data_IF_707947640202
#
_entry.id   IF_707947640202
#
_cell.length_a   1.000
_cell.length_b   1.000
_cell.length_c   1.000
_cell.angle_alpha   90.00
_cell.angle_beta   90.00
_cell.angle_gamma   90.00
#
_symmetry.space_group_name_H-M   'P 1'
#
loop_
_entity.id
_entity.type
_entity.pdbx_description
1 polymer ?
#
# COMPACT_ATOMS: atom_id res chain seq x y z
N UNK A 1 24.85 40.56 28.28
CA UNK A 1 23.29 39.72 27.99
C UNK A 1 23.05 39.70 26.22
N UNK A 2 23.12 41.63 25.79
CA UNK A 2 23.10 41.07 24.37
C UNK A 2 23.45 40.55 23.98
N UNK A 3 25.07 39.75 24.15
CA UNK A 3 25.80 39.13 23.01
C UNK A 3 25.30 37.48 23.39
N UNK A 4 24.96 37.54 24.33
CA UNK A 4 24.51 35.85 24.74
C UNK A 4 23.11 35.77 24.04
N UNK A 5 22.44 36.74 23.54
CA UNK A 5 20.68 36.95 23.20
C UNK A 5 21.13 36.88 21.48
N UNK A 6 22.14 37.37 21.48
CA UNK A 6 22.86 37.26 20.07
C UNK A 6 23.40 36.11 19.09
N UNK A 7 24.14 35.36 19.77
CA UNK A 7 24.44 33.86 20.02
C UNK A 7 23.50 32.78 20.52
N UNK A 8 22.71 33.20 20.93
CA UNK A 8 21.37 31.84 20.53
C UNK A 8 20.81 32.48 19.26
N UNK A 9 20.07 33.35 18.92
CA UNK A 9 19.48 33.68 18.12
C UNK A 9 20.28 33.28 16.74
N UNK A 10 21.27 33.88 16.72
CA UNK A 10 22.25 32.79 15.75
C UNK A 10 22.62 31.86 15.48
N UNK A 11 22.65 30.74 16.88
CA UNK A 11 22.97 28.89 16.28
C UNK A 11 21.46 28.57 16.09
N UNK A 12 20.03 29.10 16.55
CA UNK A 12 18.69 28.70 15.87
C UNK A 12 18.69 29.28 14.64
N UNK A 13 19.22 29.75 14.21
CA UNK A 13 19.10 30.59 12.78
C UNK A 13 20.03 29.51 12.08
N UNK A 14 21.05 29.36 12.43
CA UNK A 14 21.66 28.03 12.12
C UNK A 14 21.09 26.60 12.11
N UNK A 15 20.89 26.17 12.94
CA UNK A 15 19.37 24.76 13.10
C UNK A 15 18.31 25.05 12.45
N UNK A 16 17.98 25.74 12.22
CA UNK A 16 16.22 26.27 11.29
C UNK A 16 17.01 26.03 9.77
N UNK A 17 18.02 26.88 9.16
CA UNK A 17 18.52 26.53 8.30
C UNK A 17 18.70 24.89 7.46
N UNK A 18 19.46 24.48 8.63
CA UNK A 18 19.69 22.86 8.21
C UNK A 18 18.74 22.20 7.95
N UNK A 19 17.83 22.15 9.06
CA UNK A 19 16.67 21.46 8.94
C UNK A 19 15.67 21.53 7.73
N UNK A 20 15.68 22.99 7.16
CA UNK A 20 15.36 23.35 5.97
C UNK A 20 16.12 23.00 4.52
N UNK A 21 17.47 23.16 4.62
CA UNK A 21 18.07 22.40 3.87
C UNK A 21 18.54 20.84 3.77
N UNK A 22 17.81 19.94 4.68
CA UNK A 22 17.59 18.43 4.84
C UNK A 22 16.29 18.78 4.37
N UNK A 23 15.37 19.23 4.38
CA UNK A 23 13.83 19.12 4.08
C UNK A 23 13.47 19.26 2.76
N UNK A 24 14.59 20.48 1.87
CA UNK A 24 14.37 20.63 0.46
C UNK A 24 15.28 19.86 -0.28
N UNK A 25 16.31 18.75 0.11
CA UNK A 25 16.82 18.09 -0.66
C UNK A 25 15.76 16.82 -0.23
N UNK A 26 15.51 16.59 0.86
CA UNK A 26 14.50 15.05 0.62
C UNK A 26 13.16 15.56 0.03
N UNK A 27 12.68 16.40 -0.14
CA UNK A 27 11.71 16.91 -1.11
C UNK A 27 11.80 16.59 -2.84
N UNK A 28 13.17 17.31 -3.17
CA UNK A 28 13.59 17.35 -4.35
C UNK A 28 13.88 15.87 -4.85
N UNK A 29 14.23 14.83 -3.77
CA UNK A 29 14.93 13.72 -4.19
C UNK A 29 13.62 12.92 -4.35
N UNK A 30 12.41 12.95 -3.84
CA UNK A 30 11.12 12.42 -3.27
C UNK A 30 10.27 13.01 -5.07
N UNK A 31 10.25 14.38 -5.54
CA UNK A 31 9.97 14.78 -6.98
C UNK A 31 10.81 14.01 -7.75
N UNK A 32 11.88 13.91 -7.87
CA UNK A 32 12.30 13.32 -8.93
C UNK A 32 12.24 11.87 -9.06
N UNK A 33 12.12 11.10 -7.93
CA UNK A 33 12.00 9.97 -7.62
C UNK A 33 10.44 9.54 -7.68
N UNK A 34 9.78 10.38 -7.55
CA UNK A 34 8.17 10.34 -8.16
C UNK A 34 8.01 10.60 -9.61
N UNK A 35 8.74 11.03 -10.62
CA UNK A 35 8.73 11.48 -11.64
C UNK A 35 9.57 10.34 -12.55
N UNK A 36 10.57 9.37 -12.08
CA UNK A 36 11.53 8.86 -12.67
C UNK A 36 10.60 7.05 -12.24
N UNK A 37 9.64 6.86 -11.20
CA UNK A 37 9.22 5.71 -11.22
C UNK A 37 7.47 6.16 -12.09
N UNK A 38 6.96 7.03 -12.67
CA UNK A 38 6.24 6.92 -13.49
C UNK A 38 6.27 6.90 -14.60
N UNK A 39 7.69 7.26 -15.33
CA UNK A 39 7.95 7.18 -15.90
C UNK A 39 9.08 5.61 -16.42
N UNK A 40 9.26 4.92 -15.58
CA UNK A 40 9.62 3.76 -15.37
C UNK A 40 8.08 2.65 -15.60
N UNK A 41 7.12 3.05 -14.71
CA UNK A 41 5.72 2.17 -14.68
C UNK A 41 5.36 2.36 -15.94
N UNK A 42 5.20 3.42 -17.23
CA UNK A 42 4.42 3.54 -18.33
C UNK A 42 5.31 2.73 -19.38
N UNK A 43 6.73 2.84 -19.46
CA UNK A 43 8.01 1.89 -20.21
C UNK A 43 8.05 0.29 -19.71
N UNK A 44 7.66 0.02 -18.46
CA UNK A 44 6.77 -1.50 -18.29
C UNK A 44 5.67 -1.98 -18.80
N UNK A 45 4.49 -0.94 -18.67
CA UNK A 45 3.47 -1.00 -19.38
C UNK A 45 3.57 -1.34 -20.69
N UNK A 46 3.91 -0.46 -21.65
CA UNK A 46 3.88 -0.51 -22.69
C UNK A 46 4.55 -2.26 -23.82
N UNK A 47 5.74 -2.60 -23.10
CA UNK A 47 5.69 -4.01 -23.80
C UNK A 47 4.60 -4.80 -23.18
N UNK A 48 3.45 -4.77 -21.90
CA UNK A 48 2.99 -5.88 -21.67
C UNK A 48 1.13 -6.03 -22.39
N UNK A 49 0.91 -4.68 -22.74
CA UNK A 49 -0.21 -4.63 -23.49
C UNK A 49 -0.14 -5.87 -25.25
N UNK A 50 1.14 -5.31 -25.85
CA UNK A 50 1.19 -5.76 -27.07
C UNK A 50 1.84 -7.68 -26.66
N UNK A 51 1.93 -8.29 -25.69
CA UNK A 51 2.45 -9.99 -24.56
C UNK A 51 0.75 -10.21 -24.69
N UNK A 52 0.12 -9.12 -23.80
CA UNK A 52 -1.20 -10.09 -23.71
C UNK A 52 -2.20 -10.18 -24.95
N UNK A 53 -2.04 -9.18 -25.70
CA UNK A 53 -3.00 -8.97 -27.06
C UNK A 53 -2.44 -10.57 -27.78
N UNK A 54 -0.79 -10.67 -27.46
CA UNK A 54 -0.61 -12.32 -28.56
C UNK A 54 -1.35 -13.25 -27.74
N UNK A 55 -1.07 -13.38 -26.58
CA UNK A 55 -1.67 -14.38 -25.57
C UNK A 55 -3.13 -14.81 -26.45
N UNK A 56 -3.70 -13.84 -26.01
CA UNK A 56 -5.30 -13.60 -26.68
C UNK A 56 -5.69 -13.81 -28.33
N UNK A 57 -4.43 -14.06 -29.49
CA UNK A 57 -4.41 -13.94 -30.52
C UNK A 57 -4.17 -15.55 -30.93
N UNK A 58 -2.99 -16.17 -29.74
CA UNK A 58 -2.68 -17.45 -29.58
C UNK A 58 -4.03 -18.09 -29.22
N UNK A 59 -4.50 -17.85 -27.99
CA UNK A 59 -5.73 -18.53 -27.53
C UNK A 59 -6.77 -18.67 -28.71
N UNK A 60 -7.19 -18.08 -29.09
CA UNK A 60 -8.52 -18.01 -30.20
C UNK A 60 -7.59 -19.06 -31.78
N UNK A 61 -6.41 -18.26 -32.29
CA UNK A 61 -5.97 -19.13 -33.02
C UNK A 61 -5.90 -20.76 -33.05
N UNK A 62 -5.57 -21.06 -31.97
CA UNK A 62 -4.89 -22.43 -31.52
C UNK A 62 -5.66 -23.70 -30.65
N UNK A 63 -6.94 -22.75 -29.58
CA UNK A 63 -7.91 -23.71 -29.09
C UNK A 63 -8.63 -24.56 -29.71
N UNK A 64 -8.77 -24.51 -31.11
CA UNK A 64 -9.45 -25.32 -32.18
C UNK A 64 -9.32 -26.11 -33.31
N UNK A 65 -7.83 -25.81 -33.02
CA UNK A 65 -7.31 -26.70 -33.84
C UNK A 65 -6.12 -28.39 -32.98
N UNK A 66 -6.17 -28.07 -31.62
CA UNK A 66 -5.26 -28.99 -30.96
C UNK A 66 -6.26 -30.08 -30.71
N UNK A 67 -5.93 -30.79 -30.04
CA UNK A 67 -6.20 -32.18 -29.78
C UNK A 67 -7.03 -32.00 -27.99
N UNK A 68 -7.69 -32.72 -27.50
CA UNK A 68 -8.45 -32.36 -26.23
C UNK A 68 -7.51 -32.23 -25.22
N UNK A 69 -6.63 -33.26 -25.24
CA UNK A 69 -5.33 -33.03 -24.02
C UNK A 69 -4.00 -31.68 -24.46
N UNK A 70 -3.54 -31.31 -25.69
CA UNK A 70 -2.53 -31.03 -25.77
C UNK A 70 -3.46 -29.41 -25.75
N UNK A 71 -4.83 -28.96 -26.04
CA UNK A 71 -5.78 -27.83 -25.72
C UNK A 71 -5.49 -27.39 -24.07
N UNK A 72 -5.63 -28.31 -23.33
CA UNK A 72 -5.65 -28.14 -22.06
C UNK A 72 -4.24 -27.28 -21.29
N UNK A 73 -3.40 -28.50 -21.29
CA UNK A 73 -2.44 -27.88 -21.53
C UNK A 73 -1.73 -26.72 -22.01
N UNK A 74 -2.35 -26.70 -23.16
CA UNK A 74 -1.84 -25.42 -23.64
C UNK A 74 -2.64 -23.87 -23.40
N UNK A 75 -3.74 -23.88 -22.91
CA UNK A 75 -4.98 -23.22 -21.88
C UNK A 75 -4.40 -22.81 -20.82
N UNK A 76 -4.04 -24.01 -20.08
CA UNK A 76 -3.42 -24.00 -18.53
C UNK A 76 -1.92 -23.26 -18.36
N UNK A 77 -0.87 -23.39 -19.46
CA UNK A 77 0.48 -22.25 -19.54
C UNK A 77 0.45 -21.61 -20.34
N UNK A 78 -0.92 -20.70 -20.76
CA UNK A 78 -1.96 -19.55 -21.36
C UNK A 78 -1.99 -18.60 -20.39
N UNK A 79 -2.86 -19.21 -19.51
CA UNK A 79 -3.70 -18.84 -18.25
C UNK A 79 -2.51 -18.24 -17.24
N UNK A 80 -1.36 -19.33 -16.99
CA UNK A 80 -0.15 -19.23 -16.04
C UNK A 80 0.73 -17.61 -16.81
N UNK A 81 1.10 -17.77 -17.83
CA UNK A 81 1.39 -16.88 -18.25
C UNK A 81 0.71 -15.88 -17.94
N UNK A 82 -0.76 -15.35 -18.39
CA UNK A 82 -1.47 -14.06 -18.17
C UNK A 82 -1.87 -13.55 -17.07
N UNK A 83 -1.45 -14.89 -15.66
CA UNK A 83 -1.70 -14.37 -14.19
C UNK A 83 -0.18 -13.61 -13.80
N UNK A 84 0.92 -14.18 -14.94
CA UNK A 84 1.91 -13.39 -14.24
C UNK A 84 2.11 -11.25 -15.02
N UNK A 85 1.75 -11.91 -15.93
CA UNK A 85 1.58 -10.45 -16.89
C UNK A 85 1.13 -9.46 -15.58
N UNK A 86 -0.78 -9.67 -15.37
CA UNK A 86 -1.22 -9.30 -14.26
C UNK A 86 -0.84 -8.76 -13.00
N UNK A 87 0.28 -10.05 -12.58
CA UNK A 87 0.76 -9.30 -10.95
C UNK A 87 2.24 -8.58 -11.77
N UNK A 88 2.84 -8.27 -12.64
CA UNK A 88 3.54 -7.44 -13.03
C UNK A 88 2.55 -6.13 -13.24
N UNK A 89 1.79 -5.74 -13.43
CA UNK A 89 0.94 -4.91 -13.67
C UNK A 89 0.48 -4.44 -12.53
N UNK A 90 -0.21 -5.41 -11.94
CA UNK A 90 -0.13 -4.40 -10.26
C UNK A 90 1.18 -4.18 -9.66
N UNK A 91 2.17 -4.97 -9.52
CA UNK A 91 3.33 -4.53 -9.28
C UNK A 91 4.00 -3.07 -9.67
N UNK A 92 3.69 -2.89 -10.60
CA UNK A 92 4.03 -1.85 -11.48
C UNK A 92 2.85 -0.37 -11.16
N UNK A 93 1.78 -0.63 -10.88
CA UNK A 93 0.83 0.33 -10.53
C UNK A 93 1.17 0.70 -8.90
N UNK A 94 1.11 0.21 -8.24
CA UNK A 94 1.93 -0.30 -6.78
C UNK A 94 3.10 0.93 -6.46
N UNK A 95 4.01 0.27 -7.88
CA UNK A 95 5.49 1.07 -7.70
C UNK A 95 5.27 2.66 -7.85
N UNK A 96 4.09 2.63 -8.91
CA UNK A 96 3.99 4.16 -9.17
C UNK A 96 3.18 5.00 -8.33
N UNK A 97 1.89 4.11 -7.64
CA UNK A 97 1.55 5.02 -6.28
C UNK A 97 2.14 5.38 -5.47
N UNK A 98 3.22 4.43 -4.79
CA UNK A 98 3.71 4.86 -3.67
C UNK A 98 5.00 6.04 -4.57
N UNK A 99 4.91 6.01 -5.11
CA UNK A 99 6.03 7.06 -5.60
C UNK A 99 5.08 8.53 -6.52
N UNK A 100 3.81 8.29 -5.99
CA UNK A 100 3.17 9.54 -6.31
C UNK A 100 2.31 10.08 -5.03
N UNK A 101 3.14 9.54 -3.51
CA UNK A 101 2.65 9.56 -2.53
C UNK A 101 2.66 11.32 -2.09
N UNK A 102 1.22 12.17 -2.24
CA UNK A 102 1.61 13.71 -1.77
C UNK A 102 1.85 13.88 -0.62
N UNK A 103 2.68 15.14 -1.03
CA UNK A 103 2.77 15.17 0.86
C UNK A 103 2.15 15.62 1.85
N UNK A 104 2.46 15.03 3.01
CA UNK A 104 1.50 14.66 4.05
C UNK A 104 0.94 16.04 4.32
N UNK A 105 -0.46 15.80 4.78
CA UNK A 105 -1.13 16.73 5.03
C UNK A 105 -1.57 16.76 6.56
N UNK A 106 -0.99 16.93 7.60
CA UNK A 106 -0.71 16.58 9.33
C UNK A 106 -2.09 17.60 9.56
N UNK A 107 -3.22 16.51 10.31
CA UNK A 107 -4.34 16.97 11.12
C UNK A 107 -4.43 16.51 12.14
N UNK A 108 -4.92 17.16 13.24
CA UNK A 108 -5.74 16.22 14.29
C UNK A 108 -7.11 15.11 14.05
N UNK A 109 -6.47 13.76 13.76
CA UNK A 109 -7.49 12.68 13.20
C UNK A 109 -7.46 12.09 14.52
N UNK A 110 -9.00 11.29 14.32
CA UNK A 110 -9.16 10.38 15.67
C UNK A 110 -8.84 9.26 14.89
N UNK A 111 -7.78 8.35 16.00
CA UNK A 111 -7.42 7.02 15.42
C UNK A 111 -8.15 5.98 15.25
N UNK A 112 -9.45 5.86 16.77
CA UNK A 112 -10.75 5.11 16.70
C UNK A 112 -11.60 5.11 15.65
N UNK A 113 -11.88 6.41 15.04
CA UNK A 113 -12.66 6.97 13.96
C UNK A 113 -11.74 6.14 13.29
N UNK A 114 -10.82 6.10 12.42
CA UNK A 114 -10.20 6.43 11.35
C UNK A 114 -10.71 4.55 11.19
N UNK A 115 -10.13 3.80 12.48
CA UNK A 115 -9.68 2.05 12.33
C UNK A 115 -10.78 1.45 12.48
N UNK A 116 -11.72 2.03 12.42
CA UNK A 116 -13.39 1.86 12.70
C UNK A 116 -13.98 2.07 11.24
N UNK A 117 -13.60 2.66 10.41
CA UNK A 117 -13.88 3.25 9.24
C UNK A 117 -13.51 1.98 8.03
N UNK A 118 -11.78 1.56 8.35
CA UNK A 118 -11.12 0.62 7.35
C UNK A 118 -11.86 -0.86 8.06
N UNK A 119 -12.11 -1.01 9.09
CA UNK A 119 -12.45 -2.27 9.12
C UNK A 119 -13.83 -2.63 9.22
N UNK A 120 -14.83 -1.75 8.65
CA UNK A 120 -16.20 -1.44 8.02
C UNK A 120 -16.05 -1.93 6.62
N UNK A 121 -14.73 -0.87 5.66
CA UNK A 121 -14.75 -1.23 4.18
C UNK A 121 -14.19 -2.75 4.04
N UNK A 122 -13.10 -3.49 5.28
CA UNK A 122 -12.96 -4.68 4.98
C UNK A 122 -13.78 -5.83 4.74
N UNK A 123 -14.65 -5.20 6.24
CA UNK A 123 -16.28 -6.49 6.45
C UNK A 123 -17.23 -6.75 5.17
N UNK A 124 -17.22 -5.05 4.57
CA UNK A 124 -17.90 -5.30 3.21
C UNK A 124 -17.50 -5.72 2.53
N UNK A 125 -15.93 -6.08 2.31
CA UNK A 125 -15.31 -6.96 0.68
C UNK A 125 -15.62 -8.39 1.35
N UNK A 126 -15.47 -8.83 2.29
CA UNK A 126 -15.37 -10.33 3.00
C UNK A 126 -15.87 -10.44 4.00
N UNK A 127 -17.35 -10.78 4.07
CA UNK A 127 -17.82 -11.24 4.68
C UNK A 127 -17.75 -12.94 6.12
N UNK A 128 -16.98 -13.75 5.49
CA UNK A 128 -16.86 -14.51 6.23
C UNK A 128 -15.12 -14.42 6.93
N UNK A 129 -14.93 -13.00 6.94
CA UNK A 129 -13.94 -13.03 8.06
C UNK A 129 -14.65 -12.50 9.28
N UNK A 130 -14.07 -12.71 10.59
CA UNK A 130 -14.67 -11.99 12.16
C UNK A 130 -13.62 -10.74 12.15
N UNK A 131 -13.57 -9.98 12.25
CA UNK A 131 -12.58 -8.94 12.95
C UNK A 131 -13.18 -8.18 14.02
N UNK A 132 -12.36 -8.57 14.82
CA UNK A 132 -12.45 -7.72 16.53
C UNK A 132 -11.73 -6.79 16.83
N UNK A 133 -12.20 -6.07 17.00
CA UNK A 133 -11.67 -4.44 17.26
C UNK A 133 -11.68 -3.98 19.10
N UNK A 134 -10.47 -4.22 19.91
CA UNK A 134 -10.40 -4.10 21.05
C UNK A 134 -9.68 -2.37 21.06
N UNK A 135 -10.41 -1.77 22.10
CA UNK A 135 -9.90 -0.10 22.16
C UNK A 135 -10.25 -0.13 24.13
N UNK A 136 -9.10 0.14 24.62
CA UNK A 136 -9.52 0.63 25.96
C UNK A 136 -10.06 2.59 25.84
N UNK A 137 -10.07 3.17 25.09
CA UNK A 137 -9.72 4.52 25.44
C UNK A 137 -11.07 4.64 24.09
N UNK A 138 -12.14 5.75 24.43
CA UNK A 138 -13.49 6.02 23.61
C UNK A 138 -13.01 7.14 22.26
N UNK A 139 -11.55 7.71 22.50
CA UNK A 139 -10.95 8.67 21.28
C UNK A 139 -9.38 8.88 21.61
N UNK A 140 -8.51 8.72 20.38
CA UNK A 140 -7.28 8.55 20.54
C UNK A 140 -6.83 9.72 19.59
N UNK A 141 -6.42 10.76 19.56
CA UNK A 141 -6.11 11.47 18.67
C UNK A 141 -4.27 11.85 18.61
N UNK A 142 -4.30 11.88 17.06
CA UNK A 142 -3.15 11.67 16.75
C UNK A 142 -3.04 13.11 15.58
N UNK A 143 -1.60 13.61 15.38
CA UNK A 143 -1.07 14.49 14.59
C UNK A 143 -0.82 13.46 13.42
N UNK A 144 -1.68 13.48 12.31
CA UNK A 144 -2.11 12.75 11.28
C UNK A 144 -2.33 12.95 9.96
N UNK A 145 -1.34 12.31 8.88
CA UNK A 145 -2.57 12.59 7.42
C UNK A 145 -3.03 11.41 7.49
N UNK A 146 -4.70 12.10 7.55
CA UNK A 146 -6.05 10.77 7.46
C UNK A 146 -6.03 10.11 6.36
N UNK A 147 -5.40 9.88 5.07
CA UNK A 147 -5.36 9.23 3.99
C UNK A 147 -4.32 8.66 4.01
N UNK A 148 -3.16 8.78 4.47
CA UNK A 148 -2.19 7.93 4.31
C UNK A 148 -2.13 7.00 5.52
N UNK A 149 -2.28 7.21 6.60
CA UNK A 149 -2.96 6.73 7.88
C UNK A 149 -3.82 5.35 7.43
N UNK A 150 -5.07 5.89 6.96
CA UNK A 150 -6.09 4.52 5.99
C UNK A 150 -5.24 3.83 5.70
N UNK A 151 -4.43 4.14 4.32
CA UNK A 151 -3.95 3.07 3.21
C UNK A 151 -2.95 2.50 4.24
N UNK A 152 -2.18 3.24 5.55
CA UNK A 152 -1.47 2.03 6.14
C UNK A 152 -2.57 0.80 7.21
N UNK A 153 -3.47 1.03 7.49
CA UNK A 153 -4.11 0.20 8.38
C UNK A 153 -4.82 -0.69 7.43
N UNK A 154 -5.71 -0.17 6.15
CA UNK A 154 -6.00 -0.75 4.83
C UNK A 154 -4.88 -1.80 4.58
N UNK A 155 -4.13 -1.67 4.48
CA UNK A 155 -3.02 -2.32 4.01
C UNK A 155 -2.76 -3.83 4.85
N UNK A 156 -2.36 -3.51 6.03
CA UNK A 156 -2.14 -4.16 7.30
C UNK A 156 -3.34 -5.22 7.32
N UNK A 157 -4.41 -4.47 7.49
CA UNK A 157 -6.07 -5.34 7.63
C UNK A 157 -6.16 -6.19 6.15
N UNK A 158 -5.54 -5.83 5.40
CA UNK A 158 -5.82 -6.86 4.13
C UNK A 158 -5.04 -8.03 3.89
N UNK A 159 -3.22 -7.99 3.94
CA UNK A 159 -2.88 -8.42 4.68
C UNK A 159 -2.88 -9.88 5.55
N UNK A 160 -3.42 -9.29 6.46
CA UNK A 160 -3.79 -10.53 7.52
C UNK A 160 -4.98 -11.17 6.99
N UNK A 161 -6.36 -10.84 6.46
CA UNK A 161 -7.35 -10.89 5.34
C UNK A 161 -6.46 -12.26 4.43
N UNK A 162 -5.79 -11.74 3.40
CA UNK A 162 -5.02 -12.42 2.80
C UNK A 162 -4.45 -13.47 3.07
N UNK A 163 -3.93 -13.45 4.19
CA UNK A 163 -2.96 -14.54 5.09
C UNK A 163 -4.07 -15.36 5.89
N UNK A 164 -5.07 -15.37 6.15
CA UNK A 164 -6.02 -16.39 6.77
C UNK A 164 -7.06 -17.05 5.51
N UNK A 165 -7.17 -16.41 4.74
CA UNK A 165 -7.67 -16.94 2.97
C UNK A 165 -6.77 -18.14 2.52
N UNK A 166 -5.51 -17.87 2.39
CA UNK A 166 -4.64 -18.51 2.09
C UNK A 166 -4.18 -19.63 3.13
N UNK A 167 -4.55 -19.43 4.44
CA UNK A 167 -4.45 -20.82 5.17
C UNK A 167 -6.33 -21.72 5.26
N UNK A 168 -7.18 -21.07 5.77
CA UNK A 168 -8.14 -21.81 5.39
C UNK A 168 -8.10 -22.36 3.86
N UNK A 169 -7.66 -22.15 3.15
CA UNK A 169 -7.45 -23.04 2.04
C UNK A 169 -6.94 -24.34 2.08
N UNK A 170 -5.90 -24.40 2.88
CA UNK A 170 -5.13 -25.61 3.43
C UNK A 170 -5.61 -26.28 4.16
N UNK A 171 -6.73 -25.97 4.92
CA UNK A 171 -6.94 -26.43 6.94
C UNK A 171 -8.67 -26.23 6.69
N UNK A 172 -9.14 -27.20 6.92
CA UNK A 172 -10.81 -27.37 6.97
C UNK A 172 -11.44 -26.66 7.77
N UNK A 173 -10.71 -26.60 9.44
CA UNK A 173 -11.18 -26.11 10.67
C UNK A 173 -10.35 -24.89 11.04
N UNK A 174 -10.08 -24.01 10.68
CA UNK A 174 -9.42 -22.61 10.54
C UNK A 174 -10.58 -21.56 10.73
N UNK A 175 -10.62 -21.35 11.76
CA UNK A 175 -11.98 -20.20 12.46
C UNK A 175 -10.79 -18.88 12.00
N UNK A 176 -11.61 -18.19 10.92
CA UNK A 176 -11.20 -16.74 10.18
C UNK A 176 -11.43 -15.74 11.30
N UNK A 177 -10.38 -15.70 11.60
CA UNK A 177 -10.26 -14.28 13.22
C UNK A 177 -9.51 -13.72 12.83
N UNK A 178 -9.22 -12.08 12.82
CA UNK A 178 -8.62 -10.88 13.13
C UNK A 178 -8.40 -10.21 14.10
N UNK A 179 -8.13 -9.84 15.50
CA UNK A 179 -7.92 -9.24 16.55
C UNK A 179 -7.16 -8.31 16.06
N UNK A 180 -7.76 -7.21 16.41
CA UNK A 180 -6.91 -5.47 16.46
C UNK A 180 -7.03 -4.96 17.83
N UNK A 181 -5.90 -4.66 18.28
CA UNK A 181 -5.98 -4.06 19.44
C UNK A 181 -5.11 -2.59 19.66
N UNK A 182 -6.01 -1.52 19.91
CA UNK A 182 -5.30 -0.14 19.84
C UNK A 182 -5.12 -0.11 21.39
N UNK A 183 -3.87 0.44 21.85
CA UNK A 183 -3.92 0.51 23.33
C UNK A 183 -2.88 2.12 23.46
N UNK A 184 -3.41 3.24 23.80
CA UNK A 184 -2.78 4.60 24.24
C UNK A 184 -1.58 3.83 25.57
N UNK A 185 -0.38 4.48 24.86
CA UNK A 185 0.52 3.87 25.69
C UNK A 185 1.37 5.49 25.89
N UNK A 186 1.01 5.83 27.16
CA UNK A 186 1.22 7.35 27.80
C UNK A 186 3.20 7.56 27.46
N UNK A 187 3.61 6.88 26.39
CA UNK A 187 5.25 7.10 26.71
C UNK A 187 5.07 8.21 24.98
N UNK A 188 5.88 9.31 25.39
CA UNK A 188 6.03 10.17 24.64
C UNK A 188 6.83 9.86 23.45
N UNK A 189 6.75 10.02 22.29
CA UNK A 189 7.83 9.81 21.21
C UNK A 189 7.80 11.19 20.88
N UNK A 190 9.01 11.18 21.70
CA UNK A 190 10.39 12.60 21.24
C UNK A 190 10.44 12.88 20.02
#
# INVERSE_FOLDING_TARGET
KDLEILNKNFNQMIVRLKDQQEKLVLNERHEAWGSLARKLAHEIKNPLTPIQLTIDRLKNKYSNELDKKNNENFNENLKIINNQIKQIEKLVNEFSDFARMPKPIFQKNDLVELMIDNIKLLQELDKSIEIEFKNNNHQIYFNSDKEQLSRVFFNLIKNSVESIQQKAEKSHNFVKNIGIELNDLDDHIS
#
